data_IF_196338970478
#
_entry.id   IF_196338970478
#
_cell.length_a   1.000
_cell.length_b   1.000
_cell.length_c   1.000
_cell.angle_alpha   90.00
_cell.angle_beta   90.00
_cell.angle_gamma   90.00
#
_symmetry.space_group_name_H-M   'P 1'
#
loop_
_entity.id
_entity.type
_entity.pdbx_description
1 polymer ?
#
# COMPACT_ATOMS: atom_id res chain seq x y z
N UNK A 1 -4.82 -14.48 15.51
CA UNK A 1 -4.15 -13.86 14.67
C UNK A 1 -4.34 -13.73 13.30
N UNK A 2 -3.09 -12.79 12.91
CA UNK A 2 -3.64 -11.51 12.37
C UNK A 2 -4.06 -11.86 11.03
N UNK A 3 -5.34 -11.50 10.52
CA UNK A 3 -5.85 -11.97 8.91
C UNK A 3 -4.83 -11.61 7.99
N UNK A 4 -4.23 -10.70 7.86
CA UNK A 4 -2.87 -10.52 6.86
C UNK A 4 -1.67 -11.56 6.78
N UNK A 5 -1.73 -12.64 7.23
CA UNK A 5 -0.47 -13.30 7.49
C UNK A 5 -0.82 -14.49 5.93
N UNK A 6 -1.86 -14.63 5.43
CA UNK A 6 -1.56 -15.59 4.56
C UNK A 6 -2.16 -14.72 3.10
N UNK A 7 -2.20 -13.40 2.91
CA UNK A 7 -2.52 -12.40 1.95
C UNK A 7 -1.57 -12.50 1.20
N UNK A 8 -1.58 -13.34 0.36
CA UNK A 8 -0.12 -13.16 -1.12
C UNK A 8 -0.43 -12.08 -1.80
N UNK A 9 -1.51 -11.06 -1.91
CA UNK A 9 -1.62 -9.83 -2.08
C UNK A 9 -0.44 -8.97 -1.62
N UNK A 10 -0.61 -8.61 -0.39
CA UNK A 10 0.06 -7.88 0.51
C UNK A 10 1.07 -8.39 0.55
N UNK A 11 1.74 -9.68 0.62
CA UNK A 11 3.23 -10.05 0.44
C UNK A 11 3.88 -9.47 -0.89
N UNK A 12 2.81 -9.62 -1.44
CA UNK A 12 3.35 -9.55 -3.12
C UNK A 12 3.81 -7.73 -3.61
N UNK A 13 2.97 -7.24 -2.74
CA UNK A 13 3.09 -5.47 -2.70
C UNK A 13 4.26 -5.32 -1.66
N UNK A 14 4.78 -5.84 -1.13
CA UNK A 14 5.94 -5.81 0.16
C UNK A 14 7.08 -6.22 -0.36
N UNK A 15 6.90 -7.06 -1.01
CA UNK A 15 8.26 -7.62 -2.20
C UNK A 15 8.65 -6.52 -3.04
N UNK A 16 7.43 -6.15 -3.88
CA UNK A 16 7.76 -5.22 -5.04
C UNK A 16 8.42 -3.74 -4.55
N UNK A 17 7.44 -3.23 -3.01
CA UNK A 17 7.94 -1.95 -2.38
C UNK A 17 9.84 -2.43 -1.93
N UNK A 18 9.90 -3.62 -1.60
CA UNK A 18 11.83 -3.43 -1.25
C UNK A 18 12.26 -4.04 -2.25
N UNK A 19 12.00 -4.27 -3.54
CA UNK A 19 12.89 -4.10 -4.60
C UNK A 19 12.89 -2.31 -5.54
N UNK A 20 11.60 -1.82 -4.60
CA UNK A 20 11.71 -0.39 -5.19
C UNK A 20 13.07 0.26 -4.25
N UNK A 21 12.78 -0.09 -3.18
CA UNK A 21 13.80 0.06 -2.66
C UNK A 21 15.66 -0.15 -2.76
N UNK A 22 15.68 -0.94 -2.97
CA UNK A 22 16.82 -1.59 -3.55
C UNK A 22 17.20 -1.11 -4.83
N UNK A 23 16.10 -0.67 -5.91
CA UNK A 23 16.61 0.44 -7.21
C UNK A 23 16.75 1.49 -6.59
N UNK A 24 16.52 2.47 -5.59
CA UNK A 24 17.37 3.63 -5.24
C UNK A 24 18.11 3.58 -4.75
N UNK A 25 18.72 2.51 -3.76
CA UNK A 25 19.86 1.87 -3.34
C UNK A 25 21.13 2.09 -4.09
N UNK A 26 20.86 1.31 -5.31
CA UNK A 26 21.94 1.44 -6.08
C UNK A 26 21.76 2.91 -7.20
N UNK A 27 20.48 3.47 -7.42
CA UNK A 27 20.87 4.88 -8.12
C UNK A 27 21.44 5.64 -7.17
N UNK A 28 21.49 5.44 -5.76
CA UNK A 28 22.52 6.18 -4.94
C UNK A 28 23.96 6.09 -5.22
N UNK A 29 24.39 4.62 -5.23
CA UNK A 29 25.63 4.09 -5.07
C UNK A 29 26.24 4.60 -6.99
N UNK A 30 25.66 5.36 -7.57
CA UNK A 30 25.76 5.09 -9.52
C UNK A 30 25.99 6.44 -9.64
N UNK A 31 27.28 6.93 -10.19
CA UNK A 31 27.05 8.62 -10.46
C UNK A 31 26.55 8.88 -11.76
N UNK A 32 26.27 7.66 -12.37
CA UNK A 32 25.20 8.00 -13.66
C UNK A 32 23.94 8.48 -13.45
N UNK A 33 23.44 8.58 -12.38
CA UNK A 33 22.44 8.20 -11.98
C UNK A 33 21.97 10.17 -11.80
N UNK A 34 21.22 10.75 -12.35
CA UNK A 34 20.69 12.20 -11.91
C UNK A 34 19.69 12.19 -10.64
N UNK A 35 19.76 13.02 -9.59
CA UNK A 35 19.42 13.43 -8.89
C UNK A 35 17.61 13.53 -9.20
N UNK A 36 17.09 13.83 -10.12
CA UNK A 36 15.67 13.44 -10.70
C UNK A 36 15.29 12.71 -10.68
N UNK A 37 16.15 11.62 -11.05
CA UNK A 37 15.66 10.05 -11.31
C UNK A 37 15.71 9.32 -9.86
N UNK A 38 16.61 10.01 -8.49
CA UNK A 38 16.06 8.96 -7.92
C UNK A 38 15.20 9.93 -7.05
N UNK A 39 14.64 10.93 -6.97
CA UNK A 39 13.58 11.88 -6.43
C UNK A 39 12.07 11.11 -7.73
N UNK A 40 12.07 10.87 -8.27
CA UNK A 40 11.11 9.81 -8.66
C UNK A 40 11.26 8.55 -8.18
N UNK A 41 11.84 8.08 -8.32
CA UNK A 41 11.99 6.48 -7.59
C UNK A 41 11.30 6.73 -6.06
N UNK A 42 11.73 7.53 -5.41
CA UNK A 42 11.24 8.02 -4.28
C UNK A 42 10.10 7.97 -4.04
N UNK A 43 9.17 9.42 -4.94
CA UNK A 43 8.03 9.39 -4.79
C UNK A 43 7.73 8.41 -5.77
N UNK A 44 7.78 7.37 -6.40
CA UNK A 44 6.91 6.11 -6.49
C UNK A 44 7.20 5.39 -5.35
N UNK A 45 7.85 5.35 -4.40
CA UNK A 45 7.77 4.68 -3.58
C UNK A 45 6.89 4.93 -2.31
N UNK A 46 6.40 6.37 -2.18
CA UNK A 46 5.19 6.97 -1.40
C UNK A 46 3.88 6.62 -2.57
N UNK A 47 4.26 6.04 -3.43
CA UNK A 47 2.46 6.08 -4.21
C UNK A 47 2.25 5.00 -3.69
N UNK A 48 2.89 3.88 -3.96
CA UNK A 48 3.18 2.54 -3.50
C UNK A 48 2.54 1.97 -1.43
N UNK A 49 3.38 2.99 -1.08
CA UNK A 49 3.32 2.77 0.35
C UNK A 49 1.53 3.66 0.21
N UNK A 50 0.87 4.29 0.36
CA UNK A 50 0.11 4.88 0.19
C UNK A 50 -1.14 4.03 -0.05
N UNK A 51 -1.17 3.48 -1.11
CA UNK A 51 -1.53 2.50 -1.84
C UNK A 51 -1.45 0.77 -0.99
N UNK A 52 -0.48 0.47 -0.59
CA UNK A 52 -0.91 -0.18 0.52
C UNK A 52 -1.06 -0.38 1.60
N UNK A 53 -1.33 0.83 2.15
CA UNK A 53 -2.03 1.38 3.60
C UNK A 53 -3.07 1.20 3.36
N UNK A 54 -4.01 1.70 2.39
CA UNK A 54 -5.32 1.59 2.00
C UNK A 54 -5.85 0.45 2.15
N UNK A 55 -5.38 -0.47 1.31
CA UNK A 55 -5.58 -1.93 1.27
C UNK A 55 -5.76 -2.92 2.90
N UNK A 56 -4.49 -2.16 3.61
CA UNK A 56 -4.58 -2.68 4.90
C UNK A 56 -5.52 -2.36 6.20
N UNK A 57 -6.01 -0.98 5.59
CA UNK A 57 -7.07 -0.17 6.36
C UNK A 57 -8.21 -0.76 6.21
N UNK A 58 -8.57 -0.49 4.49
CA UNK A 58 -9.53 -1.61 4.22
C UNK A 58 -9.97 -2.83 4.94
N UNK A 59 -8.56 -3.83 4.79
CA UNK A 59 -8.90 -5.82 5.47
C UNK A 59 -8.86 -5.28 6.39
N UNK A 60 -8.42 -4.50 7.27
CA UNK A 60 -8.64 -4.02 9.00
C UNK A 60 -10.10 -3.63 9.45
N UNK A 61 -10.80 -3.04 8.82
CA UNK A 61 -12.13 -2.22 8.77
C UNK A 61 -12.94 -3.36 8.63
N UNK A 62 -13.00 -4.33 7.44
CA UNK A 62 -13.74 -6.05 7.31
C UNK A 62 -13.78 -6.66 7.97
N UNK A 63 -12.04 -6.92 8.93
CA UNK A 63 -11.74 -8.30 9.62
C UNK A 63 -12.60 -8.22 10.84
N UNK A 64 -12.33 -6.92 11.49
CA UNK A 64 -11.76 -6.66 13.12
C UNK A 64 -12.89 -5.31 13.43
N UNK A 65 -13.12 -4.37 12.66
CA UNK A 65 -14.08 -3.35 13.12
C UNK A 65 -15.95 -3.13 12.85
N UNK A 66 -16.17 -3.81 11.65
CA UNK A 66 -17.33 -4.21 11.20
C UNK A 66 -18.29 -5.45 11.91
N UNK A 67 -17.25 -6.80 11.83
CA UNK A 67 -17.54 -7.60 12.54
C UNK A 67 -18.63 -8.68 12.12
N UNK A 68 -18.85 -9.61 12.32
CA UNK A 68 -20.30 -10.58 11.94
C UNK A 68 -21.44 -10.24 12.14
N UNK A 69 -21.96 -9.66 12.91
CA UNK A 69 -23.02 -9.32 13.59
C UNK A 69 -23.82 -7.84 13.18
N UNK A 70 -23.22 -7.39 12.63
CA UNK A 70 -23.66 -6.12 11.59
C UNK A 70 -23.98 -6.50 10.17
N UNK A 71 -24.89 -5.89 9.72
CA UNK A 71 -25.59 -6.04 8.27
C UNK A 71 -24.58 -4.83 7.83
N UNK A 72 -23.48 -5.16 7.13
CA UNK A 72 -23.16 -4.16 5.87
C UNK A 72 -23.76 -3.81 4.94
N UNK A 73 -23.49 -2.60 4.99
CA UNK A 73 -24.03 -2.09 3.87
C UNK A 73 -22.39 -1.76 2.81
N UNK A 74 -22.18 -2.83 1.75
CA UNK A 74 -21.32 -2.91 1.14
C UNK A 74 -20.93 -2.07 0.12
N UNK A 75 -22.05 -1.04 -0.44
CA UNK A 75 -22.14 -0.26 -1.50
C UNK A 75 -20.91 0.84 -0.78
N UNK A 76 -21.97 1.02 0.84
CA UNK A 76 -20.92 2.62 1.08
C UNK A 76 -20.16 2.66 2.04
N UNK A 77 -19.64 1.32 2.18
CA UNK A 77 -17.93 1.14 2.44
C UNK A 77 -17.34 1.01 1.22
N UNK A 78 -17.82 0.76 0.13
CA UNK A 78 -16.56 0.65 -0.87
C UNK A 78 -16.87 1.70 -1.54
N UNK A 79 -17.53 3.21 -1.56
CA UNK A 79 -18.07 5.11 -1.53
C UNK A 79 -16.93 5.03 -0.37
N UNK A 80 -17.01 5.21 1.02
CA UNK A 80 -16.10 5.41 1.57
C UNK A 80 -14.75 5.36 1.69
N UNK A 81 -14.45 3.76 1.73
CA UNK A 81 -12.68 3.24 1.15
C UNK A 81 -12.36 3.96 -0.04
N UNK A 82 -12.84 4.12 -1.39
CA UNK A 82 -12.88 5.19 -2.50
C UNK A 82 -12.26 6.44 -2.22
N UNK A 83 -13.17 7.11 -0.88
CA UNK A 83 -13.06 8.83 -0.56
C UNK A 83 -11.77 8.46 -0.06
N UNK A 84 -10.98 7.40 1.36
CA UNK A 84 -10.16 7.44 1.70
C UNK A 84 -8.81 7.48 0.47
N UNK A 85 -9.25 6.46 -0.35
CA UNK A 85 -7.49 6.28 -1.50
C UNK A 85 -7.54 7.43 -2.26
N UNK A 86 -8.81 8.42 -2.12
CA UNK A 86 -8.65 9.87 -3.31
C UNK A 86 -7.58 10.91 -2.55
N UNK A 87 -7.81 10.72 -1.30
CA UNK A 87 -7.39 11.90 -0.45
C UNK A 87 -6.07 11.71 0.50
N UNK A 88 -5.56 10.11 0.21
CA UNK A 88 -4.03 9.53 0.98
C UNK A 88 -2.83 9.74 0.21
#
# INVERSE_FOLDING_TARGET
MGHLHQDKKIHNRVKRLQGQINSVEQALNSPEHSCITVLQQVAAIKGAVNGLMNELIESHLRHHVIGEQTEINEQELAEFLKLLKRYS
#
